data_IF_394938814766
#
_entry.id   IF_394938814766
#
_cell.length_a   1.000
_cell.length_b   1.000
_cell.length_c   1.000
_cell.angle_alpha   90.00
_cell.angle_beta   90.00
_cell.angle_gamma   90.00
#
_symmetry.space_group_name_H-M   'P 1'
#
loop_
_entity.id
_entity.type
_entity.pdbx_description
1 polymer ?
#
# COMPACT_ATOMS: atom_id res chain seq x y z
N UNK A 1 -24.08 14.67 13.55
CA UNK A 1 -22.48 15.17 13.85
C UNK A 1 -21.69 13.98 13.82
N UNK A 2 -22.17 12.81 14.11
CA UNK A 2 -21.67 11.90 14.15
C UNK A 2 -20.97 10.77 12.93
N UNK A 3 -21.96 11.00 11.90
CA UNK A 3 -21.43 10.77 10.77
C UNK A 3 -20.52 10.84 10.28
N UNK A 4 -19.92 12.11 9.83
CA UNK A 4 -18.84 12.91 9.44
C UNK A 4 -16.96 12.69 10.35
N UNK A 5 -17.75 12.01 11.14
CA UNK A 5 -16.30 11.62 11.99
C UNK A 5 -16.03 9.84 11.51
N UNK A 6 -17.26 9.77 11.44
CA UNK A 6 -16.74 8.11 11.13
C UNK A 6 -16.40 7.86 10.02
N UNK A 7 -16.93 8.52 8.83
CA UNK A 7 -16.69 8.69 7.53
C UNK A 7 -15.26 9.04 7.24
N UNK A 8 -14.81 9.96 7.74
CA UNK A 8 -13.17 10.88 8.05
C UNK A 8 -12.29 9.78 8.74
N UNK A 9 -12.40 8.99 9.61
CA UNK A 9 -11.89 8.10 9.79
C UNK A 9 -12.00 6.89 9.18
N UNK A 10 -12.75 6.23 8.42
CA UNK A 10 -12.77 5.33 7.56
C UNK A 10 -11.23 5.74 6.06
N UNK A 11 -11.72 6.87 5.63
CA UNK A 11 -11.23 7.85 4.38
C UNK A 11 -9.11 7.75 5.07
N UNK A 12 -9.17 7.92 6.14
CA UNK A 12 -7.68 8.43 6.87
C UNK A 12 -6.97 7.11 7.00
N UNK A 13 -7.80 6.15 7.18
CA UNK A 13 -7.57 4.25 7.74
C UNK A 13 -7.13 3.90 6.42
N UNK A 14 -8.10 4.10 5.30
CA UNK A 14 -7.89 3.32 3.97
C UNK A 14 -6.56 3.98 3.27
N UNK A 15 -6.46 5.44 3.59
CA UNK A 15 -5.71 6.38 2.74
C UNK A 15 -4.39 5.74 3.29
N UNK A 16 -4.15 5.79 4.72
CA UNK A 16 -3.22 5.33 5.69
C UNK A 16 -2.63 3.90 5.16
N UNK A 17 -2.95 3.17 5.03
CA UNK A 17 -3.14 1.50 4.83
C UNK A 17 -2.41 1.55 3.73
N UNK A 18 -3.21 2.34 2.50
CA UNK A 18 -2.73 2.40 0.93
C UNK A 18 -1.47 2.99 0.82
N UNK A 19 -0.97 4.18 1.89
CA UNK A 19 0.06 4.68 1.66
C UNK A 19 1.35 3.71 2.20
N UNK A 20 1.21 3.36 3.52
CA UNK A 20 1.76 2.27 4.12
C UNK A 20 2.28 0.98 2.92
N UNK A 21 1.56 0.50 2.42
CA UNK A 21 1.50 -0.78 1.72
C UNK A 21 2.52 -0.53 0.32
N UNK A 22 2.06 0.65 0.23
CA UNK A 22 3.24 1.63 -1.37
C UNK A 22 4.55 1.75 -0.84
N UNK A 23 4.70 2.37 0.20
CA UNK A 23 5.97 2.65 1.11
C UNK A 23 6.85 0.86 1.39
N UNK A 24 6.02 0.53 1.76
CA UNK A 24 6.84 -1.37 2.40
C UNK A 24 6.95 -1.63 0.73
N UNK A 25 6.40 -1.57 0.19
CA UNK A 25 6.75 -1.97 -1.29
C UNK A 25 7.91 -1.55 -1.87
N UNK A 26 8.10 -0.24 -1.74
CA UNK A 26 9.30 0.78 -2.23
C UNK A 26 10.23 -0.16 -1.53
N UNK A 27 10.16 0.16 -0.47
CA UNK A 27 11.88 -0.78 0.50
C UNK A 27 12.08 -1.57 0.38
N UNK A 28 11.06 -2.76 0.61
CA UNK A 28 11.73 -3.93 0.33
C UNK A 28 12.19 -4.45 -1.38
N UNK A 29 11.95 -3.81 -2.49
CA UNK A 29 12.46 -3.71 -3.89
C UNK A 29 13.69 -3.08 -3.95
N UNK A 30 13.95 -2.24 -2.74
CA UNK A 30 15.49 -1.22 -2.65
C UNK A 30 16.21 -2.76 -1.96
N UNK A 31 15.82 -3.27 -1.16
CA UNK A 31 16.36 -4.48 -0.48
C UNK A 31 16.46 -5.48 -1.38
N UNK A 32 16.20 -5.34 -3.13
CA UNK A 32 16.58 -6.75 -4.00
C UNK A 32 15.03 -7.75 -3.86
N UNK A 33 13.97 -7.73 -3.16
CA UNK A 33 12.79 -8.34 -3.15
C UNK A 33 12.44 -8.22 -4.30
N UNK A 34 12.25 -9.57 -4.73
CA UNK A 34 11.60 -9.51 -6.08
C UNK A 34 9.84 -9.14 -6.43
N UNK A 35 9.52 -8.40 -7.22
CA UNK A 35 8.40 -8.18 -7.98
C UNK A 35 7.53 -9.26 -7.44
N UNK A 36 7.39 -10.37 -8.18
CA UNK A 36 6.83 -11.66 -8.09
C UNK A 36 6.02 -12.00 -5.94
N UNK A 37 7.28 -12.01 -5.98
CA UNK A 37 6.73 -12.12 -3.94
C UNK A 37 6.44 -11.06 -3.38
N UNK A 38 6.63 -9.73 -4.01
CA UNK A 38 6.48 -8.69 -3.23
C UNK A 38 4.72 -8.32 -3.34
N UNK A 39 4.17 -8.76 -4.27
CA UNK A 39 2.80 -8.81 -5.82
C UNK A 39 1.84 -9.42 -4.44
N UNK A 40 2.43 -10.84 -4.03
CA UNK A 40 1.43 -11.66 -3.24
C UNK A 40 1.67 -11.20 -1.78
N UNK A 41 2.80 -10.76 -1.08
CA UNK A 41 2.63 -10.08 0.40
C UNK A 41 1.60 -8.51 0.37
N UNK A 42 2.17 -7.49 -0.54
CA UNK A 42 1.74 -6.95 -0.48
C UNK A 42 -0.19 -6.43 -1.29
N UNK A 43 -0.09 -7.66 -1.73
CA UNK A 43 -1.89 -7.77 -2.31
C UNK A 43 -1.64 -6.43 -3.60
N UNK A 44 -0.75 -6.25 -3.81
CA UNK A 44 -0.80 -5.20 -5.23
C UNK A 44 -0.19 -6.08 -6.50
N UNK A 45 -0.78 -5.99 -7.51
CA UNK A 45 -0.49 -6.42 -9.03
C UNK A 45 1.07 -5.92 -9.02
N UNK A 46 1.49 -6.91 -10.22
CA UNK A 46 3.07 -7.06 -10.67
C UNK A 46 3.40 -5.81 -10.50
N UNK A 47 2.92 -5.39 -12.00
CA UNK A 47 2.32 -4.27 -12.60
C UNK A 47 2.20 -2.95 -11.83
N UNK A 48 1.49 -3.02 -10.78
CA UNK A 48 1.77 -2.02 -10.03
C UNK A 48 3.19 -2.18 -9.17
N UNK A 49 3.37 -3.35 -8.30
CA UNK A 49 5.07 -3.31 -8.19
C UNK A 49 5.93 -2.83 -8.88
N UNK A 50 6.00 -2.60 -9.85
CA UNK A 50 6.88 -2.49 -11.12
C UNK A 50 6.73 -1.00 -11.52
N UNK A 51 5.51 -0.27 -11.02
CA UNK A 51 5.83 1.12 -11.26
C UNK A 51 6.53 2.13 -10.19
N UNK A 52 6.17 1.04 -8.84
CA UNK A 52 7.43 1.38 -7.50
C UNK A 52 8.50 1.36 -7.47
N UNK A 53 9.25 0.83 -8.26
CA UNK A 53 10.69 0.85 -8.80
C UNK A 53 11.01 2.06 -9.21
#
# INVERSE_FOLDING_TARGET
>A
MEMGREEGLREGKETGARKKAVEMARAALAEGMKVGMLARISGLSEGKVRTLA
#
